data_IF_728552704283
#
_entry.id   IF_728552704283
#
_cell.length_a   1.000
_cell.length_b   1.000
_cell.length_c   1.000
_cell.angle_alpha   90.00
_cell.angle_beta   90.00
_cell.angle_gamma   90.00
#
_symmetry.space_group_name_H-M   'P 1'
#
loop_
_entity.id
_entity.type
_entity.pdbx_description
1 polymer ?
#
# COMPACT_ATOMS: atom_id res chain seq x y z
N UNK A 1 -0.43 16.88 18.09
CA UNK A 1 0.42 16.64 19.02
C UNK A 1 1.45 15.79 18.46
N UNK A 2 2.71 16.08 19.19
CA UNK A 2 4.12 15.74 18.63
C UNK A 2 4.22 13.81 18.01
N UNK A 3 3.68 13.11 19.16
CA UNK A 3 3.57 11.56 18.68
C UNK A 3 2.89 11.29 17.62
N UNK A 4 1.61 11.56 17.59
CA UNK A 4 1.06 11.26 16.21
C UNK A 4 1.71 11.59 15.36
N UNK A 5 2.16 13.18 14.59
CA UNK A 5 2.76 13.40 14.04
C UNK A 5 3.46 12.45 13.69
N UNK A 6 4.76 12.30 14.65
CA UNK A 6 5.87 11.26 14.80
C UNK A 6 5.50 9.77 14.06
N UNK A 7 3.86 8.96 14.20
CA UNK A 7 3.45 7.75 14.22
C UNK A 7 3.51 8.37 12.26
N UNK A 8 2.75 9.21 12.15
CA UNK A 8 2.35 9.35 11.11
C UNK A 8 3.61 9.48 9.96
N UNK A 9 4.48 10.30 10.33
CA UNK A 9 5.54 10.56 9.62
C UNK A 9 6.07 9.19 9.42
N UNK A 10 6.69 8.31 10.27
CA UNK A 10 7.03 6.98 10.51
C UNK A 10 6.21 5.55 9.43
N UNK A 11 4.99 6.22 9.43
CA UNK A 11 3.80 4.86 9.41
C UNK A 11 3.96 5.08 7.74
N UNK A 12 3.33 6.29 7.52
CA UNK A 12 2.80 6.59 6.33
C UNK A 12 4.01 7.30 5.06
N UNK A 13 5.38 7.18 5.64
CA UNK A 13 6.58 8.22 4.88
C UNK A 13 7.74 7.23 5.34
N UNK A 14 7.62 6.15 5.68
CA UNK A 14 8.99 5.69 6.37
C UNK A 14 10.00 6.43 6.98
N UNK A 15 9.94 7.27 6.74
CA UNK A 15 10.42 8.73 7.22
C UNK A 15 11.81 8.29 8.26
N UNK A 16 12.99 8.42 8.16
CA UNK A 16 13.86 8.06 9.37
C UNK A 16 14.15 9.15 10.59
N UNK A 17 13.46 10.37 10.19
CA UNK A 17 13.90 11.40 11.05
C UNK A 17 12.61 12.31 11.21
N UNK A 18 11.25 10.58 11.59
CA UNK A 18 10.29 11.55 11.94
C UNK A 18 10.31 11.80 13.19
N UNK A 19 11.24 11.13 14.40
CA UNK A 19 11.13 12.37 16.00
C UNK A 19 11.28 13.55 15.37
N UNK A 20 13.00 14.12 14.62
CA UNK A 20 13.47 15.28 14.92
C UNK A 20 12.27 15.97 13.78
N UNK A 21 12.04 15.35 12.82
CA UNK A 21 10.78 16.26 11.97
C UNK A 21 10.06 16.51 12.81
N UNK A 22 9.38 16.29 13.28
CA UNK A 22 7.83 16.04 14.27
C UNK A 22 8.21 17.34 15.85
N UNK A 23 9.30 17.37 16.41
CA UNK A 23 9.35 17.94 17.05
C UNK A 23 9.84 19.21 16.60
N UNK A 24 10.60 19.43 14.88
CA UNK A 24 11.07 20.66 14.87
C UNK A 24 9.34 21.42 14.45
N UNK A 25 8.63 20.70 13.72
CA UNK A 25 7.00 20.96 13.24
C UNK A 25 6.50 21.57 14.36
N UNK A 26 6.46 20.90 15.83
CA UNK A 26 5.63 21.11 17.07
C UNK A 26 6.32 22.61 17.29
N UNK A 27 7.55 22.99 17.52
CA UNK A 27 8.49 23.85 18.00
C UNK A 27 7.83 25.34 16.73
N UNK A 28 8.14 24.98 15.71
CA UNK A 28 7.88 26.09 15.34
C UNK A 28 6.53 26.64 14.80
N UNK A 29 5.67 25.94 15.09
CA UNK A 29 4.00 26.00 14.87
C UNK A 29 3.58 26.76 16.64
N UNK A 30 4.70 26.53 17.80
CA UNK A 30 4.21 27.32 19.10
C UNK A 30 4.69 28.87 18.58
N UNK A 31 5.60 28.91 17.50
CA UNK A 31 5.74 30.39 17.63
C UNK A 31 4.85 30.99 16.19
N UNK A 32 5.04 30.64 15.67
CA UNK A 32 4.63 30.92 13.68
C UNK A 32 3.43 29.56 13.56
N UNK A 33 2.38 29.98 12.64
CA UNK A 33 1.40 28.87 11.99
C UNK A 33 2.27 28.20 10.74
N UNK A 34 2.72 27.52 10.31
CA UNK A 34 2.83 27.19 8.63
C UNK A 34 1.99 27.01 7.75
N UNK A 35 1.93 28.18 6.87
CA UNK A 35 1.20 28.89 6.32
C UNK A 35 1.16 27.98 4.58
N UNK A 36 2.43 27.88 4.15
CA UNK A 36 2.99 26.92 2.81
C UNK A 36 3.50 26.14 3.01
N UNK A 37 3.58 25.58 1.48
CA UNK A 37 4.55 24.26 1.51
C UNK A 37 5.89 23.99 1.59
N UNK A 38 6.15 25.88 1.51
CA UNK A 38 7.96 25.94 1.06
C UNK A 38 8.72 25.92 2.87
N UNK A 39 7.57 26.85 3.49
CA UNK A 39 7.69 26.89 4.60
C UNK A 39 7.96 25.24 5.79
N UNK A 40 6.94 24.47 5.47
CA UNK A 40 7.15 23.59 5.64
C UNK A 40 8.34 23.09 5.22
N UNK A 41 8.72 22.86 4.22
CA UNK A 41 10.14 22.29 3.51
C UNK A 41 11.43 22.83 4.64
N UNK A 42 11.71 23.96 5.35
CA UNK A 42 12.39 24.41 5.62
C UNK A 42 12.53 24.49 6.85
N UNK A 43 11.70 23.83 7.10
CA UNK A 43 10.97 23.31 8.90
C UNK A 43 11.99 21.98 8.56
N UNK A 44 11.37 20.63 7.65
CA UNK A 44 11.60 19.62 7.65
C UNK A 44 13.36 19.13 7.36
N UNK A 45 13.89 20.66 6.82
CA UNK A 45 15.40 20.77 6.20
C UNK A 45 16.12 20.84 7.09
N UNK A 46 16.02 21.90 8.41
CA UNK A 46 16.30 22.36 9.59
C UNK A 46 16.51 20.95 10.65
N UNK A 47 15.51 19.99 10.79
CA UNK A 47 15.39 18.92 11.40
C UNK A 47 16.33 17.58 10.71
N UNK A 48 16.79 17.56 9.69
CA UNK A 48 17.54 17.03 8.96
C UNK A 48 19.18 17.07 9.01
N UNK A 49 19.98 15.88 9.46
CA UNK A 49 21.45 16.04 8.73
C UNK A 49 21.84 16.26 7.55
N UNK A 50 22.91 17.06 7.06
CA UNK A 50 23.43 17.93 6.12
C UNK A 50 23.66 16.17 4.95
N UNK A 51 24.40 15.30 5.89
CA UNK A 51 23.98 14.29 4.50
C UNK A 51 22.91 13.43 4.19
N UNK A 52 21.96 13.73 5.00
CA UNK A 52 20.30 13.25 4.38
C UNK A 52 20.22 14.75 3.33
N UNK A 53 20.45 15.72 3.50
CA UNK A 53 20.17 16.67 2.17
C UNK A 53 21.05 16.53 0.98
N UNK A 54 21.87 15.86 1.06
CA UNK A 54 22.55 15.71 -0.21
C UNK A 54 22.02 14.24 -1.34
N UNK A 55 21.05 13.75 -0.49
CA UNK A 55 20.18 12.86 -0.69
C UNK A 55 19.89 12.98 -2.33
N UNK A 56 19.63 11.74 -3.22
CA UNK A 56 19.03 12.17 -4.82
C UNK A 56 17.72 12.67 -4.27
N UNK A 57 16.94 11.85 -3.45
CA UNK A 57 15.86 12.11 -3.26
C UNK A 57 15.31 13.57 -2.46
N UNK A 58 14.27 14.62 -3.03
CA UNK A 58 13.83 15.80 -2.43
C UNK A 58 13.40 15.36 -0.74
N UNK A 59 14.05 15.93 0.15
CA UNK A 59 14.39 15.79 1.39
C UNK A 59 12.88 15.47 2.33
N UNK A 60 12.27 16.47 1.67
CA UNK A 60 10.36 17.05 2.63
C UNK A 60 9.36 15.35 1.54
N UNK A 61 9.94 14.67 0.72
CA UNK A 61 9.26 14.09 0.05
C UNK A 61 8.16 13.17 0.68
N UNK A 62 9.02 12.41 1.39
CA UNK A 62 8.44 11.53 2.48
C UNK A 62 7.42 11.64 3.52
N UNK A 63 7.93 12.79 3.85
CA UNK A 63 7.38 13.63 5.17
C UNK A 63 6.08 14.23 4.16
N UNK A 64 5.86 14.67 2.66
CA UNK A 64 4.63 15.16 2.38
C UNK A 64 3.84 14.16 1.87
N UNK A 65 4.64 12.84 1.66
CA UNK A 65 4.00 11.40 1.49
C UNK A 65 2.95 10.90 2.65
N UNK A 66 3.81 11.53 3.59
CA UNK A 66 3.03 10.89 5.03
C UNK A 66 1.97 12.07 5.51
N UNK A 67 1.96 13.04 5.63
CA UNK A 67 0.90 14.10 5.68
C UNK A 67 -0.43 13.61 4.84
N UNK A 68 0.14 13.52 3.41
CA UNK A 68 -1.07 13.43 2.40
C UNK A 68 -1.98 12.21 2.60
N UNK A 69 -1.53 11.26 2.56
CA UNK A 69 -1.83 9.90 3.24
C UNK A 69 -2.82 10.09 4.46
N UNK A 70 -2.46 10.68 5.67
CA UNK A 70 -2.91 10.55 6.86
C UNK A 70 -4.25 11.75 6.67
N UNK A 71 -3.93 12.42 5.81
CA UNK A 71 -4.94 13.69 5.36
C UNK A 71 -6.24 13.00 4.67
N UNK A 72 -5.59 12.32 3.57
CA UNK A 72 -6.71 11.76 2.69
C UNK A 72 -7.21 10.46 3.01
N UNK A 73 -7.21 10.00 4.16
CA UNK A 73 -7.37 8.52 4.48
C UNK A 73 -6.86 7.66 3.13
N UNK A 74 -5.83 7.81 2.68
CA UNK A 74 -5.54 6.97 1.18
C UNK A 74 -5.41 5.01 1.05
N UNK A 75 -5.04 5.01 2.86
CA UNK A 75 -4.95 3.71 3.12
C UNK A 75 -6.10 2.92 3.31
N UNK A 76 -6.68 3.33 4.25
CA UNK A 76 -8.26 3.00 4.45
C UNK A 76 -9.08 3.27 3.57
N UNK A 77 -9.36 3.75 2.43
CA UNK A 77 -9.63 3.95 1.26
C UNK A 77 -9.88 3.08 0.31
N UNK A 78 -8.20 2.57 0.20
CA UNK A 78 -7.94 1.28 -0.38
C UNK A 78 -8.36 -0.29 -0.32
N UNK A 79 -8.22 -0.06 1.22
CA UNK A 79 -9.08 -1.34 1.62
C UNK A 79 -10.29 -1.77 1.81
N UNK A 80 -10.97 -0.30 1.69
CA UNK A 80 -12.62 -0.21 1.92
C UNK A 80 -12.62 -0.26 0.47
N UNK A 81 -11.76 0.07 -0.57
CA UNK A 81 -12.56 -0.15 -2.00
C UNK A 81 -12.92 -1.46 -2.56
N UNK A 82 -11.49 -2.33 -1.85
CA UNK A 82 -11.19 -3.95 -2.36
C UNK A 82 -12.27 -4.49 -1.62
N UNK A 83 -12.40 -4.32 -0.23
CA UNK A 83 -13.95 -5.17 0.25
C UNK A 83 -14.94 -4.91 -0.20
N UNK A 84 -15.54 -3.96 -0.84
CA UNK A 84 -16.49 -3.54 -1.43
C UNK A 84 -16.91 -3.61 -3.03
N UNK A 85 -15.65 -3.76 -3.82
CA UNK A 85 -15.70 -4.08 -5.37
C UNK A 85 -15.32 -5.30 -5.82
N UNK A 86 -14.40 -6.13 -4.85
CA UNK A 86 -14.66 -7.53 -5.13
C UNK A 86 -15.91 -8.72 -4.55
N UNK A 87 -16.82 -8.15 -3.66
CA UNK A 87 -17.96 -8.64 -3.78
C UNK A 87 -19.26 -8.57 -4.82
N UNK A 88 -19.37 -7.33 -5.47
CA UNK A 88 -19.97 -7.04 -6.52
C UNK A 88 -19.30 -7.21 -8.05
N UNK A 89 -18.46 -7.89 -8.32
CA UNK A 89 -17.89 -8.48 -9.25
C UNK A 89 -18.90 -9.62 -9.83
N UNK A 90 -19.14 -9.58 -11.15
CA UNK A 90 -19.77 -10.80 -11.59
C UNK A 90 -19.37 -11.70 -12.12
N UNK A 91 -19.07 -13.19 -12.19
CA UNK A 91 -18.46 -14.21 -12.16
C UNK A 91 -17.29 -13.72 -13.51
N UNK A 92 -16.67 -14.15 -13.49
CA UNK A 92 -15.27 -13.62 -14.73
C UNK A 92 -14.95 -12.26 -14.78
N UNK A 93 -15.77 -11.58 -14.34
CA UNK A 93 -15.40 -9.83 -13.89
C UNK A 93 -13.75 -9.22 -13.25
N UNK A 94 -13.15 -8.79 -13.72
CA UNK A 94 -11.90 -8.62 -13.43
C UNK A 94 -11.62 -7.35 -12.76
N UNK A 95 -11.23 -7.27 -11.54
CA UNK A 95 -10.34 -5.81 -10.83
C UNK A 95 -9.26 -5.43 -11.25
N UNK A 96 -8.79 -4.66 -12.15
CA UNK A 96 -7.47 -4.55 -11.85
C UNK A 96 -7.11 -2.95 -11.12
N UNK A 97 -5.81 -3.18 -10.22
CA UNK A 97 -5.72 -1.81 -9.58
C UNK A 97 -4.34 -1.49 -10.23
N UNK A 98 -4.21 -0.30 -9.87
CA UNK A 98 -2.84 0.34 -10.34
C UNK A 98 -2.83 1.44 -8.65
N UNK A 99 -0.88 0.89 -8.33
CA UNK A 99 -0.84 1.78 -7.46
C UNK A 99 0.57 2.52 -7.22
N UNK A 100 0.84 3.37 -6.48
CA UNK A 100 2.21 4.14 -7.33
C UNK A 100 3.39 4.62 -5.45
N UNK A 101 2.82 3.58 -4.62
CA UNK A 101 3.82 3.89 -3.49
C UNK A 101 3.43 2.27 -2.62
N UNK A 102 5.00 1.86 -2.33
CA UNK A 102 4.70 0.58 -1.23
C UNK A 102 3.45 0.15 -0.68
N UNK A 103 2.77 1.31 -0.05
CA UNK A 103 2.49 1.16 1.26
C UNK A 103 0.83 0.80 0.61
N UNK A 104 0.08 1.40 -0.28
CA UNK A 104 -0.77 0.95 -1.06
C UNK A 104 -1.23 -0.87 -2.10
N UNK A 105 0.53 -0.73 -2.53
CA UNK A 105 0.87 -2.07 -3.11
C UNK A 105 0.20 -3.07 -1.94
N UNK A 106 1.31 -2.60 -0.80
CA UNK A 106 0.96 -3.67 0.18
C UNK A 106 -0.33 -4.30 0.82
N UNK A 107 -1.21 -3.68 0.60
CA UNK A 107 -2.57 -3.50 0.62
C UNK A 107 -3.89 -4.26 -0.24
N UNK A 108 -3.70 -3.54 -1.15
CA UNK A 108 -3.94 -4.39 -2.48
C UNK A 108 -3.21 -5.97 -2.65
N UNK A 109 -2.02 -6.01 -2.63
CA UNK A 109 -1.55 -6.88 -2.68
C UNK A 109 -1.75 -8.18 -1.72
N UNK A 110 -1.89 -7.64 0.06
CA UNK A 110 -2.40 -8.36 0.97
C UNK A 110 -4.20 -8.66 1.02
N UNK A 111 -4.96 -8.18 0.71
CA UNK A 111 -6.38 -8.12 -0.03
C UNK A 111 -6.76 -8.48 -0.95
N UNK A 112 -6.37 -8.66 -2.11
CA UNK A 112 -6.56 -10.17 -3.14
C UNK A 112 -5.99 -10.90 -2.44
N UNK A 113 -4.63 -10.89 -2.31
CA UNK A 113 -4.40 -12.83 -1.55
C UNK A 113 -5.47 -13.10 -0.60
N UNK A 114 -5.84 -12.51 0.55
CA UNK A 114 -6.85 -12.72 1.48
C UNK A 114 -8.33 -13.37 0.50
N UNK A 115 -8.80 -12.73 -0.74
CA UNK A 115 -10.01 -12.96 -1.07
C UNK A 115 -9.73 -14.20 -2.13
N UNK A 116 -8.40 -14.31 -2.31
CA UNK A 116 -7.98 -15.68 -3.32
C UNK A 116 -7.41 -16.58 -2.67
N UNK A 117 -7.66 -16.71 -1.24
CA UNK A 117 -7.48 -17.72 0.08
C UNK A 117 -8.57 -18.71 -0.04
N UNK A 118 -8.72 -19.55 -0.19
CA UNK A 118 -10.18 -20.30 0.02
C UNK A 118 -10.25 -21.17 1.04
N UNK A 119 -9.27 -22.60 1.58
CA UNK A 119 -9.21 -23.36 2.68
C UNK A 119 -8.80 -22.34 4.04
N UNK A 120 -9.03 -22.10 4.97
CA UNK A 120 -8.44 -21.35 6.27
C UNK A 120 -8.28 -22.27 7.31
N UNK A 121 -8.79 -23.85 7.15
CA UNK A 121 -8.17 -24.70 8.23
C UNK A 121 -6.70 -24.65 8.58
N UNK A 122 -6.38 -24.61 9.84
CA UNK A 122 -4.92 -25.50 10.08
C UNK A 122 -4.79 -26.51 8.81
N UNK A 123 -3.23 -26.35 8.37
CA UNK A 123 -2.62 -27.32 7.55
C UNK A 123 -2.43 -28.67 7.98
N UNK A 124 -2.66 -28.99 9.06
CA UNK A 124 -2.19 -30.30 10.20
C UNK A 124 -4.33 -30.81 10.34
N UNK A 125 -4.78 -30.37 9.52
CA UNK A 125 -6.46 -30.31 9.37
C UNK A 125 -6.46 -31.97 8.36
N UNK A 126 -6.95 -33.05 8.57
CA UNK A 126 -7.06 -34.36 8.39
C UNK A 126 -7.94 -33.52 7.26
N UNK A 127 -9.07 -32.65 6.83
CA UNK A 127 -10.15 -32.98 6.27
C UNK A 127 -10.99 -31.69 6.39
N UNK A 128 -10.95 -30.44 5.27
CA UNK A 128 -11.29 -29.20 5.08
C UNK A 128 -12.90 -29.30 5.79
N UNK A 129 -12.79 -28.57 7.09
CA UNK A 129 -14.48 -28.31 7.62
C UNK A 129 -15.18 -26.94 7.30
N UNK A 130 -14.02 -26.09 6.93
CA UNK A 130 -14.58 -24.53 7.09
C UNK A 130 -15.74 -24.02 5.26
N UNK A 131 -15.47 -25.25 4.66
CA UNK A 131 -16.21 -24.94 3.30
C UNK A 131 -15.76 -23.81 2.49
N UNK A 132 -15.13 -22.90 2.96
CA UNK A 132 -14.67 -21.73 2.14
C UNK A 132 -13.99 -22.10 0.85
N UNK A 133 -14.22 -21.36 0.03
CA UNK A 133 -13.96 -21.62 -1.40
C UNK A 133 -13.14 -19.78 -1.81
N UNK A 134 -12.52 -19.75 -2.81
CA UNK A 134 -11.75 -18.52 -2.77
C UNK A 134 -12.77 -17.71 -3.69
N UNK A 135 -12.83 -16.86 -3.38
CA UNK A 135 -13.87 -15.44 -4.21
C UNK A 135 -12.88 -14.87 -5.65
N UNK A 136 -11.89 -14.76 -5.40
CA UNK A 136 -11.03 -14.68 -6.98
C UNK A 136 -9.87 -15.57 -7.34
N UNK A 137 -9.47 -15.60 -8.54
CA UNK A 137 -7.85 -15.79 -8.39
C UNK A 137 -7.32 -14.76 -9.23
N UNK A 138 -6.37 -14.76 -8.84
CA UNK A 138 -5.14 -13.78 -8.92
C UNK A 138 -4.66 -13.66 -10.89
N UNK A 139 -4.81 -12.71 -11.66
CA UNK A 139 -4.60 -12.81 -13.01
C UNK A 139 -2.95 -12.90 -12.91
N UNK A 140 -2.12 -11.87 -12.03
CA UNK A 140 -1.27 -11.77 -12.18
C UNK A 140 -0.72 -12.02 -10.15
N UNK A 141 0.75 -12.80 -10.18
CA UNK A 141 1.26 -13.20 -8.61
C UNK A 141 2.29 -12.04 -8.81
N UNK A 142 3.23 -11.37 -9.33
CA UNK A 142 4.13 -10.59 -9.38
C UNK A 142 3.54 -9.28 -9.94
N UNK A 143 3.82 -7.75 -9.03
CA UNK A 143 2.83 -6.82 -10.27
C UNK A 143 3.60 -6.39 -11.35
N UNK A 144 2.56 -6.12 -12.76
CA UNK A 144 2.98 -5.52 -13.85
C UNK A 144 3.70 -4.07 -13.49
N UNK A 145 4.94 -4.18 -13.84
CA UNK A 145 5.70 -3.10 -13.51
C UNK A 145 5.60 -1.78 -14.93
N UNK A 146 5.71 -0.81 -15.22
CA UNK A 146 5.43 0.19 -16.45
C UNK A 146 6.95 -0.16 -17.35
N UNK A 147 6.95 -0.44 -18.48
CA UNK A 147 7.72 -0.43 -20.16
C UNK A 147 8.91 0.81 -19.30
N UNK A 148 9.76 0.58 -19.88
CA UNK A 148 10.96 1.43 -20.29
C UNK A 148 10.52 2.79 -20.76
N UNK A 149 9.93 2.23 -21.85
CA UNK A 149 9.01 3.79 -22.55
C UNK A 149 8.08 4.56 -22.45
N UNK A 150 7.18 3.42 -21.60
CA UNK A 150 6.04 4.14 -20.84
C UNK A 150 7.02 5.21 -20.11
N UNK A 151 8.11 4.86 -18.86
CA UNK A 151 8.24 5.56 -18.24
C UNK A 151 8.94 7.09 -18.52
N UNK A 152 9.78 6.31 -19.82
CA UNK A 152 10.55 7.86 -20.60
C UNK A 152 9.42 8.56 -21.21
N UNK A 153 8.05 8.09 -21.53
CA UNK A 153 6.85 9.36 -22.32
C UNK A 153 5.97 9.82 -21.01
N UNK A 154 6.19 9.00 -20.12
CA UNK A 154 5.32 9.57 -18.53
C UNK A 154 6.14 9.26 -17.51
N UNK A 155 6.96 10.09 -16.83
CA UNK A 155 8.05 9.88 -15.75
C UNK A 155 6.94 9.65 -14.45
N UNK A 156 5.41 10.38 -14.48
CA UNK A 156 4.54 9.71 -13.31
C UNK A 156 4.82 8.49 -13.08
N UNK A 157 4.48 7.26 -14.39
CA UNK A 157 4.48 5.63 -14.13
C UNK A 157 5.40 5.17 -13.20
N UNK A 158 6.48 5.56 -13.13
CA UNK A 158 7.90 4.93 -12.47
C UNK A 158 7.62 4.43 -11.21
N UNK A 159 6.73 4.58 -10.35
CA UNK A 159 6.49 3.74 -8.99
C UNK A 159 5.22 2.95 -9.37
N UNK A 160 4.39 2.61 -10.16
CA UNK A 160 3.31 2.22 -10.62
C UNK A 160 3.48 1.03 -10.33
N UNK A 161 2.78 0.29 -9.95
CA UNK A 161 2.55 -1.54 -10.33
C UNK A 161 0.98 -1.51 -10.04
N UNK A 162 0.44 -2.95 -11.35
CA UNK A 162 -0.71 -3.06 -11.28
C UNK A 162 -0.71 -4.16 -11.57
N UNK A 163 -2.04 -4.87 -10.75
CA UNK A 163 -2.07 -6.11 -9.81
C UNK A 163 -3.64 -6.31 -10.58
N UNK A 164 -3.84 -7.52 -10.82
CA UNK A 164 -5.24 -7.71 -11.31
C UNK A 164 -5.54 -8.98 -10.94
N UNK A 165 -7.07 -9.27 -10.94
CA UNK A 165 -7.57 -10.20 -10.13
C UNK A 165 -9.04 -10.42 -10.96
N UNK A 166 -9.48 -11.79 -11.10
CA UNK A 166 -10.84 -12.33 -11.59
C UNK A 166 -11.77 -12.86 -10.83
N UNK A 167 -13.16 -12.24 -10.63
CA UNK A 167 -14.08 -12.83 -9.75
C UNK A 167 -13.91 -14.67 -10.07
N UNK A 168 -14.09 -15.81 -8.90
CA UNK A 168 -14.53 -16.99 -9.93
C UNK A 168 -15.92 -17.26 -10.02
N UNK A 169 -16.12 -18.12 -10.51
CA UNK A 169 -17.30 -18.25 -11.09
C UNK A 169 -17.90 -19.23 -9.84
N UNK A 170 -19.28 -19.27 -9.30
CA UNK A 170 -20.32 -19.55 -8.09
C UNK A 170 -20.19 -21.54 -8.37
N UNK A 171 -19.80 -22.38 -9.55
CA UNK A 171 -19.70 -23.36 -9.47
C UNK A 171 -18.42 -24.04 -9.60
N UNK A 172 -17.84 -24.44 -8.69
CA UNK A 172 -17.54 -25.52 -8.30
C UNK A 172 -16.10 -25.60 -9.54
N UNK A 173 -14.95 -24.78 -9.54
CA UNK A 173 -13.53 -25.78 -9.05
C UNK A 173 -13.67 -26.19 -7.64
N UNK A 174 -14.10 -27.32 -7.48
CA UNK A 174 -13.65 -27.57 -6.32
C UNK A 174 -12.05 -28.02 -5.80
N UNK A 175 -11.63 -27.16 -4.78
CA UNK A 175 -9.96 -27.05 -4.66
C UNK A 175 -9.27 -28.21 -4.44
N UNK A 176 -9.34 -29.08 -5.44
CA UNK A 176 -8.11 -30.64 -5.73
C UNK A 176 -7.40 -30.00 -4.86
N UNK A 177 -7.05 -30.62 -3.17
CA UNK A 177 -5.32 -30.25 -2.62
C UNK A 177 -4.40 -30.65 -3.08
N UNK A 178 -3.60 -30.01 -3.97
CA UNK A 178 -2.58 -31.00 -4.91
C UNK A 178 -1.61 -31.64 -3.93
N UNK A 179 -2.10 -32.68 -3.70
CA UNK A 179 -1.64 -34.43 -3.54
C UNK A 179 -0.37 -34.36 -4.09
N UNK A 180 0.80 -33.64 -3.26
CA UNK A 180 2.02 -33.61 -3.07
C UNK A 180 2.53 -33.60 -1.90
N UNK A 181 2.84 -34.58 -0.95
CA UNK A 181 3.34 -35.24 -0.15
C UNK A 181 3.40 -36.77 -0.65
N UNK A 182 4.81 -36.42 -1.06
CA UNK A 182 5.61 -38.01 -1.56
C UNK A 182 6.36 -38.07 -0.51
N UNK A 183 7.18 -39.44 0.14
CA UNK A 183 7.59 -39.65 1.14
C UNK A 183 9.13 -39.13 1.20
#
# INVERSE_FOLDING_TARGET
PQEELKRILFQYGEERFAPQIAGAIVRYRGDKSISTTLELVEVIKSAMPPKALREKQHPAKRTFQAIRIAVNDELSSVDRMLQRAVPRLNPGGRLAVITFHSLEDRIVKTGLAGFAKGCVCPPDFPVCVCGRTPDIRLVNKKPILPSRQEIEENPRARSAKLRAAEKCSRKAEIYRPSAQYKG
#
